data_IF_599275440818
#
_entry.id   IF_599275440818
#
_cell.length_a   1.000
_cell.length_b   1.000
_cell.length_c   1.000
_cell.angle_alpha   90.00
_cell.angle_beta   90.00
_cell.angle_gamma   90.00
#
_symmetry.space_group_name_H-M   'P 1'
#
loop_
_entity.id
_entity.type
_entity.pdbx_description
1 polymer ?
#
# COMPACT_ATOMS: atom_id res chain seq x y z
N UNK A 1 19.84 -25.07 -51.47
CA UNK A 1 20.50 -24.05 -50.62
C UNK A 1 19.29 -23.29 -50.33
N UNK A 2 18.84 -23.80 -48.63
CA UNK A 2 17.68 -23.17 -48.00
C UNK A 2 18.42 -22.27 -46.75
N UNK A 3 17.93 -21.14 -47.30
CA UNK A 3 18.49 -20.29 -46.05
C UNK A 3 16.90 -19.20 -46.15
N UNK A 4 15.90 -19.38 -45.50
CA UNK A 4 14.75 -19.46 -44.92
C UNK A 4 14.49 -18.97 -43.50
N UNK A 5 14.24 -17.71 -43.75
CA UNK A 5 13.38 -16.91 -42.39
C UNK A 5 14.02 -17.19 -40.43
N UNK A 6 14.38 -16.35 -40.49
CA UNK A 6 15.22 -15.92 -39.13
C UNK A 6 14.22 -15.04 -38.28
N UNK A 7 13.18 -15.20 -38.06
CA UNK A 7 11.92 -14.61 -37.61
C UNK A 7 12.88 -13.62 -36.19
N UNK A 8 12.49 -12.42 -36.64
CA UNK A 8 12.98 -11.68 -35.39
C UNK A 8 11.49 -11.84 -34.34
N UNK A 9 11.67 -12.38 -32.88
CA UNK A 9 10.55 -12.43 -31.97
C UNK A 9 10.89 -11.88 -31.80
N UNK A 10 10.53 -10.24 -31.39
CA UNK A 10 10.25 -8.90 -30.54
C UNK A 10 9.25 -9.74 -29.38
N UNK A 11 9.66 -10.30 -28.80
CA UNK A 11 9.25 -10.38 -27.34
C UNK A 11 9.10 -8.93 -26.57
N UNK A 12 7.57 -8.30 -27.00
CA UNK A 12 7.29 -6.80 -26.04
C UNK A 12 6.71 -7.98 -24.81
N UNK A 13 7.44 -7.78 -24.24
CA UNK A 13 7.26 -7.97 -22.52
C UNK A 13 6.59 -6.44 -22.14
N UNK A 14 5.52 -6.47 -22.24
CA UNK A 14 4.70 -5.45 -21.83
C UNK A 14 4.56 -6.02 -20.07
N UNK A 15 5.29 -4.81 -19.37
CA UNK A 15 5.41 -5.48 -18.05
C UNK A 15 4.14 -5.58 -16.98
N UNK A 16 3.84 -6.82 -16.84
CA UNK A 16 3.18 -6.92 -15.99
C UNK A 16 2.82 -6.24 -14.43
N UNK A 17 2.72 -5.04 -14.54
CA UNK A 17 2.17 -3.98 -13.05
C UNK A 17 1.27 -5.12 -12.41
N UNK A 18 1.78 -6.27 -12.16
CA UNK A 18 1.20 -6.59 -10.58
C UNK A 18 0.95 -5.43 -9.67
N UNK A 19 -0.42 -5.41 -9.50
CA UNK A 19 -1.22 -4.55 -8.65
C UNK A 19 -0.55 -5.23 -7.46
N UNK A 20 0.63 -4.64 -6.45
CA UNK A 20 1.02 -5.00 -5.12
C UNK A 20 0.12 -4.75 -4.14
N UNK A 21 0.53 -4.86 -2.93
CA UNK A 21 -0.23 -4.31 -1.96
C UNK A 21 -0.49 -2.88 -1.67
N UNK A 22 -0.59 -2.35 -0.91
CA UNK A 22 -0.90 -0.44 -0.51
C UNK A 22 0.62 -0.47 -0.34
N UNK A 23 1.60 -1.37 0.64
CA UNK A 23 2.89 -0.86 0.95
C UNK A 23 3.47 -1.11 -0.75
N UNK A 24 3.60 -2.09 -1.56
CA UNK A 24 4.16 -2.44 -2.85
C UNK A 24 3.86 -0.35 -3.65
N UNK A 25 2.70 0.01 -3.59
CA UNK A 25 2.55 0.74 -4.52
C UNK A 25 3.39 2.17 -3.84
N UNK A 26 3.17 1.76 -2.76
CA UNK A 26 3.87 3.30 -2.16
C UNK A 26 5.59 3.16 -2.10
N UNK A 27 5.57 1.57 -1.86
CA UNK A 27 7.08 1.72 -2.13
C UNK A 27 8.02 2.02 -3.80
N UNK A 28 7.07 1.86 -4.62
CA UNK A 28 7.66 2.20 -6.10
C UNK A 28 7.91 3.56 -6.30
N UNK A 29 6.47 4.17 -5.26
CA UNK A 29 6.68 5.72 -5.68
C UNK A 29 7.72 6.65 -4.52
N UNK A 30 8.01 6.05 -3.43
CA UNK A 30 8.56 6.71 -3.03
C UNK A 30 9.96 6.43 -1.17
N UNK A 31 9.84 4.66 -1.65
CA UNK A 31 10.93 3.84 -1.25
C UNK A 31 10.66 3.09 0.41
N UNK A 32 10.56 2.23 1.04
CA UNK A 32 10.42 1.97 2.35
C UNK A 32 10.33 2.74 3.71
N UNK A 33 11.32 3.46 3.54
CA UNK A 33 11.45 4.77 4.42
C UNK A 33 10.05 6.12 4.08
N UNK A 34 9.73 5.99 3.14
CA UNK A 34 8.13 6.86 3.42
C UNK A 34 6.88 6.55 4.38
N UNK A 35 7.42 5.46 5.07
CA UNK A 35 6.35 4.97 5.64
C UNK A 35 7.42 4.22 7.83
N UNK A 36 8.75 3.93 7.19
CA UNK A 36 9.55 3.48 8.33
C UNK A 36 10.40 4.06 8.27
N UNK A 37 11.11 4.29 10.19
CA UNK A 37 11.92 4.74 10.06
C UNK A 37 13.25 3.93 9.49
N UNK A 38 14.33 4.52 8.72
CA UNK A 38 15.21 3.62 8.39
C UNK A 38 15.08 2.23 8.04
N UNK A 39 13.61 2.33 7.39
CA UNK A 39 13.18 1.06 6.83
C UNK A 39 13.05 -0.42 7.61
N UNK A 40 13.00 0.22 9.03
CA UNK A 40 12.49 -0.13 10.03
C UNK A 40 10.98 -0.31 10.39
N UNK A 41 10.22 -1.39 10.95
CA UNK A 41 8.55 -1.10 11.70
C UNK A 41 9.04 -0.05 12.72
N UNK A 42 8.00 0.59 13.38
CA UNK A 42 7.76 1.46 15.14
C UNK A 42 7.66 -0.17 15.60
N UNK A 43 7.80 0.18 16.78
CA UNK A 43 7.22 -0.90 18.00
C UNK A 43 5.90 -0.88 18.37
N UNK A 44 5.07 0.74 18.28
CA UNK A 44 3.54 1.11 18.09
C UNK A 44 3.19 1.31 16.96
N UNK A 45 3.53 0.98 15.91
CA UNK A 45 2.65 1.89 14.65
C UNK A 45 2.74 3.49 14.53
N UNK A 46 2.98 4.12 15.75
CA UNK A 46 2.86 5.64 15.64
C UNK A 46 3.72 6.13 14.70
N UNK A 47 4.82 5.78 14.47
CA UNK A 47 5.60 6.67 12.85
C UNK A 47 4.41 6.29 12.11
N UNK A 48 4.41 5.02 11.55
CA UNK A 48 3.99 5.08 10.42
C UNK A 48 2.20 5.42 10.10
N UNK A 49 1.68 5.77 11.44
CA UNK A 49 0.44 6.46 11.13
C UNK A 49 0.94 7.71 10.99
N UNK A 50 1.47 8.61 11.66
CA UNK A 50 1.89 9.77 10.94
C UNK A 50 2.66 10.20 9.97
N UNK A 51 3.07 8.77 9.14
CA UNK A 51 3.68 9.05 7.77
C UNK A 51 2.16 8.92 7.03
N UNK A 52 1.06 8.46 7.35
CA UNK A 52 -0.30 8.37 6.56
C UNK A 52 -0.82 9.53 6.67
N UNK A 53 -0.68 10.05 7.62
CA UNK A 53 -1.64 11.42 7.84
C UNK A 53 -0.91 12.37 7.03
N UNK A 54 0.48 12.65 7.08
CA UNK A 54 1.33 13.37 6.65
C UNK A 54 0.76 13.61 5.12
N UNK A 55 0.70 12.90 4.55
CA UNK A 55 -0.06 12.91 2.86
C UNK A 55 -1.50 12.60 2.75
N UNK A 56 -2.28 12.13 3.76
CA UNK A 56 -4.08 11.77 3.59
C UNK A 56 -4.58 12.84 4.49
N UNK A 57 -3.74 13.17 5.61
CA UNK A 57 -4.84 13.92 6.43
C UNK A 57 -5.11 12.70 7.88
N UNK A 58 -5.22 13.72 9.19
CA UNK A 58 -5.83 12.68 9.99
C UNK A 58 -7.22 12.36 9.42
N UNK A 59 -7.80 10.90 10.33
CA UNK A 59 -8.76 10.50 10.34
C UNK A 59 -9.92 12.04 10.30
N UNK A 60 -9.91 12.55 11.47
CA UNK A 60 -11.09 12.95 11.63
C UNK A 60 -11.23 14.34 10.37
N UNK A 61 -10.06 14.76 9.34
CA UNK A 61 -10.27 15.22 8.37
C UNK A 61 -10.78 14.67 7.36
N UNK A 62 -10.50 13.34 7.35
CA UNK A 62 -11.03 12.11 5.85
C UNK A 62 -12.34 12.87 5.63
N UNK A 63 -13.17 12.64 4.46
CA UNK A 63 -14.67 12.86 4.35
C UNK A 63 -14.84 11.71 4.05
N UNK A 64 -15.09 10.96 5.27
CA UNK A 64 -15.74 9.50 5.81
C UNK A 64 -16.05 9.85 6.95
N UNK A 65 -17.53 9.26 7.00
CA UNK A 65 -18.24 8.59 8.30
C UNK A 65 -17.52 7.48 9.28
N UNK A 66 -17.06 6.81 8.02
CA UNK A 66 -16.16 5.44 8.99
C UNK A 66 -14.82 5.95 9.60
N UNK A 67 -13.70 6.71 8.96
CA UNK A 67 -12.75 7.46 9.67
C UNK A 67 -13.03 7.80 10.74
N UNK A 68 -14.23 9.06 10.54
CA UNK A 68 -14.33 9.84 12.12
C UNK A 68 -14.79 8.97 13.09
N UNK A 69 -15.45 7.99 12.91
CA UNK A 69 -16.09 7.05 13.98
C UNK A 69 -15.17 6.66 15.28
N UNK A 70 -13.52 6.32 14.18
CA UNK A 70 -12.41 5.55 14.93
C UNK A 70 -11.29 6.75 14.96
N UNK A 71 -11.50 7.93 14.66
CA UNK A 71 -10.24 9.10 15.27
C UNK A 71 -10.04 8.69 16.33
N UNK A 72 -8.80 8.92 16.84
CA UNK A 72 -8.10 8.58 18.17
C UNK A 72 -8.28 7.28 18.80
N UNK A 73 -9.18 6.39 18.63
CA UNK A 73 -8.79 5.09 18.58
C UNK A 73 -8.47 3.86 18.31
N UNK A 74 -8.02 4.25 16.74
CA UNK A 74 -7.54 3.05 15.71
C UNK A 74 -6.43 3.98 14.49
N UNK A 75 -5.33 3.39 14.69
CA UNK A 75 -4.54 3.85 13.51
C UNK A 75 -4.85 3.33 12.37
N UNK A 76 -4.55 4.33 10.93
CA UNK A 76 -4.58 3.44 9.88
C UNK A 76 -4.17 1.93 9.29
N UNK A 77 -3.47 1.26 9.99
CA UNK A 77 -2.97 -0.15 9.62
C UNK A 77 -3.73 -0.83 10.43
N UNK A 78 -4.50 -0.71 11.46
CA UNK A 78 -5.76 -1.37 11.83
C UNK A 78 -6.81 -1.75 11.21
N UNK A 79 -7.07 -0.89 10.15
CA UNK A 79 -7.90 -1.36 9.14
C UNK A 79 -7.13 -1.82 7.52
N UNK A 80 -6.20 -0.72 7.72
CA UNK A 80 -5.38 -1.16 6.15
C UNK A 80 -4.56 -2.10 6.37
N UNK A 81 -4.51 -3.50 6.45
CA UNK A 81 -3.39 -4.14 6.15
C UNK A 81 -2.56 -4.13 4.88
N UNK A 82 -1.51 -3.23 4.93
CA UNK A 82 -1.02 -2.61 3.67
C UNK A 82 0.29 -3.46 3.17
N UNK A 83 0.70 -4.68 3.75
CA UNK A 83 1.92 -5.63 3.72
C UNK A 83 1.12 -6.89 2.90
N UNK A 84 -0.10 -7.00 2.79
CA UNK A 84 -0.90 -7.63 2.05
C UNK A 84 -2.22 -7.62 1.30
N UNK A 85 -2.79 -8.70 0.44
CA UNK A 85 -3.74 -7.74 -0.78
C UNK A 85 -4.89 -8.37 -0.10
N UNK A 86 -5.55 -7.14 1.15
CA UNK A 86 -6.70 -7.08 1.70
C UNK A 86 -7.56 -5.68 1.85
N UNK A 87 -8.53 -5.63 1.88
CA UNK A 87 -9.43 -4.89 1.88
C UNK A 87 -10.03 -4.33 3.64
N UNK A 88 -9.55 -3.06 2.96
CA UNK A 88 -10.34 -2.43 4.74
C UNK A 88 -11.18 -2.72 5.71
N UNK A 89 -12.43 -3.13 4.75
CA UNK A 89 -13.45 -3.30 5.03
C UNK A 89 -13.61 -5.56 5.54
N UNK A 90 -12.47 -6.11 5.09
CA UNK A 90 -12.79 -7.24 5.71
C UNK A 90 -11.86 -7.32 7.41
N UNK A 91 -11.25 -5.76 7.56
CA UNK A 91 -10.87 -5.81 8.69
C UNK A 91 -11.95 -5.92 10.05
N UNK A 92 -13.32 -5.69 9.54
CA UNK A 92 -14.37 -5.08 10.73
C UNK A 92 -14.78 -5.97 11.36
N UNK A 93 -14.65 -7.42 10.99
CA UNK A 93 -15.16 -8.26 11.28
C UNK A 93 -14.15 -8.92 12.63
N UNK A 94 -12.81 -8.12 12.97
CA UNK A 94 -11.76 -8.21 13.93
C UNK A 94 -12.52 -7.53 15.30
N UNK A 95 -13.69 -6.85 14.95
CA UNK A 95 -13.70 -5.75 16.43
C UNK A 95 -15.27 -5.98 16.50
N UNK A 96 -16.44 -6.33 15.01
CA UNK A 96 -17.70 -6.06 15.60
C UNK A 96 -18.33 -6.97 14.69
#
# INVERSE_FOLDING_TARGET
MFKALGLSILLSLSGAVFAGGIADSHAEMSGCEACHENGAPSDDGAFENEACASCHGPLKELDSDVHNKHEGALLCNDCHVVHEEALAKDSCSNCH
#
